data_IF_969220187327
#
_entry.id   IF_969220187327
#
_cell.length_a   1.000
_cell.length_b   1.000
_cell.length_c   1.000
_cell.angle_alpha   90.00
_cell.angle_beta   90.00
_cell.angle_gamma   90.00
#
_symmetry.space_group_name_H-M   'P 1'
#
loop_
_entity.id
_entity.type
_entity.pdbx_description
1 polymer ?
#
# COMPACT_ATOMS: atom_id res chain seq x y z
N UNK A 1 8.66 -3.66 8.84
CA UNK A 1 8.42 -3.97 10.04
C UNK A 1 7.00 -5.47 9.90
N UNK A 2 7.52 -6.56 10.72
CA UNK A 2 6.45 -7.66 10.17
C UNK A 2 6.04 -7.59 11.15
N UNK A 3 4.38 -8.11 11.48
CA UNK A 3 3.38 -7.95 12.06
C UNK A 3 2.59 -8.76 11.71
N UNK A 4 2.33 -9.59 10.52
CA UNK A 4 1.26 -10.35 10.03
C UNK A 4 0.60 -11.22 10.86
N UNK A 5 -0.69 -11.57 10.48
CA UNK A 5 -1.65 -12.53 11.54
C UNK A 5 -1.94 -12.39 12.64
N UNK A 6 -2.62 -10.94 13.33
CA UNK A 6 -2.69 -10.20 13.97
C UNK A 6 -3.96 -9.56 14.22
N UNK A 7 -4.53 -8.63 15.21
CA UNK A 7 -5.48 -7.56 15.55
C UNK A 7 -5.58 -6.83 15.59
N UNK A 8 -4.23 -5.94 14.71
CA UNK A 8 -3.97 -4.42 14.59
C UNK A 8 -4.81 -4.02 13.85
N UNK A 9 -5.01 -2.75 14.45
CA UNK A 9 -5.86 -2.22 13.66
C UNK A 9 -5.58 -1.06 13.45
N UNK A 10 -3.88 -0.16 14.15
CA UNK A 10 -3.50 1.04 13.52
C UNK A 10 -1.88 0.47 13.07
N UNK A 11 -0.98 0.93 12.60
CA UNK A 11 0.71 1.24 12.47
C UNK A 11 0.41 2.67 12.10
N UNK A 12 1.98 3.16 12.79
CA UNK A 12 2.25 4.43 12.64
C UNK A 12 3.43 3.91 11.92
N UNK A 13 4.70 4.38 11.21
CA UNK A 13 5.45 4.55 10.53
C UNK A 13 5.99 5.89 9.62
N UNK A 14 5.20 6.53 10.05
CA UNK A 14 5.46 8.23 9.56
C UNK A 14 6.85 8.86 9.89
N UNK A 15 7.47 8.32 10.50
CA UNK A 15 8.55 8.75 10.79
C UNK A 15 9.85 7.68 10.40
N UNK A 16 9.43 6.60 9.83
CA UNK A 16 10.54 5.85 9.41
C UNK A 16 10.89 6.19 8.39
N UNK A 17 11.83 7.32 7.83
CA UNK A 17 12.12 7.32 6.65
C UNK A 17 13.36 6.27 5.52
N UNK A 18 13.70 5.36 6.58
CA UNK A 18 14.82 4.63 5.92
C UNK A 18 13.77 2.82 5.68
N UNK A 19 12.78 3.23 6.25
CA UNK A 19 11.52 1.75 6.40
C UNK A 19 11.58 1.26 5.21
N UNK A 20 11.94 -0.06 4.38
CA UNK A 20 12.15 -0.58 3.12
C UNK A 20 11.29 -1.65 3.12
N UNK A 21 10.34 -2.33 4.31
CA UNK A 21 9.67 -3.32 3.99
C UNK A 21 8.36 -3.10 4.91
N UNK A 22 7.49 -3.71 4.54
CA UNK A 22 6.23 -3.45 5.47
C UNK A 22 5.29 -4.99 5.19
N UNK A 23 5.31 -5.81 6.16
CA UNK A 23 4.39 -6.95 6.24
C UNK A 23 3.09 -6.76 7.68
N UNK A 24 1.98 -6.10 7.10
CA UNK A 24 1.04 -6.04 7.59
C UNK A 24 -0.29 -7.04 7.47
N UNK A 25 0.31 -8.62 6.64
CA UNK A 25 -0.67 -9.05 6.13
C UNK A 25 -2.18 -9.93 7.29
N UNK A 26 -3.00 -9.84 6.99
CA UNK A 26 -4.30 -10.74 8.03
C UNK A 26 -4.31 -10.12 9.30
N UNK A 27 -4.63 -8.65 9.22
CA UNK A 27 -5.20 -7.94 10.08
C UNK A 27 -6.12 -6.97 9.86
N UNK A 28 -6.30 -6.13 10.69
CA UNK A 28 -7.65 -5.25 10.58
C UNK A 28 -7.16 -3.71 10.58
N UNK A 29 -6.48 -3.55 9.97
CA UNK A 29 -5.69 -1.81 9.40
C UNK A 29 -7.15 -1.09 8.66
N UNK A 30 -7.22 -0.34 8.98
CA UNK A 30 -8.68 0.68 8.09
C UNK A 30 -7.40 1.88 7.23
N UNK A 31 -7.34 2.15 7.82
CA UNK A 31 -5.71 3.37 7.29
C UNK A 31 -4.75 2.73 7.20
N UNK A 32 -3.83 3.04 6.60
CA UNK A 32 -2.25 3.54 6.96
C UNK A 32 -1.30 4.42 5.94
N UNK A 33 -0.83 5.11 6.68
CA UNK A 33 0.39 6.64 5.90
C UNK A 33 1.42 5.85 6.08
N UNK A 34 2.03 6.19 4.73
CA UNK A 34 3.26 5.24 4.54
C UNK A 34 3.93 6.71 3.50
N UNK A 35 3.01 7.81 3.57
CA UNK A 35 3.76 9.28 2.84
C UNK A 35 5.37 9.52 3.05
N UNK A 36 5.14 9.05 5.04
CA UNK A 36 6.75 9.47 5.29
C UNK A 36 7.93 8.25 5.14
N UNK A 37 7.71 7.50 4.17
CA UNK A 37 8.52 5.90 3.88
C UNK A 37 8.72 5.91 1.78
N UNK A 38 9.34 6.80 1.95
CA UNK A 38 9.67 7.37 0.39
C UNK A 38 10.76 5.96 -0.46
N UNK A 39 11.59 5.01 0.28
CA UNK A 39 12.60 4.55 -0.11
C UNK A 39 11.60 2.71 0.37
N UNK A 40 10.40 3.08 0.28
CA UNK A 40 9.97 1.21 0.50
C UNK A 40 10.02 0.57 -0.77
N UNK A 41 10.19 -0.42 -0.75
CA UNK A 41 10.62 -1.39 -1.56
C UNK A 41 9.57 -2.66 -1.49
N UNK A 42 9.46 -3.34 -0.66
CA UNK A 42 7.54 -4.21 -0.30
C UNK A 42 6.88 -3.52 0.81
N UNK A 43 5.93 -3.96 0.38
CA UNK A 43 4.08 -3.46 0.98
C UNK A 43 3.58 -4.31 0.70
N UNK A 44 2.84 -5.04 1.92
CA UNK A 44 1.82 -6.61 2.04
C UNK A 44 0.79 -6.00 3.04
N UNK A 45 0.18 -5.94 2.59
CA UNK A 45 -1.61 -5.13 3.38
C UNK A 45 -2.64 -6.28 2.92
N UNK A 46 -2.37 -7.45 2.44
CA UNK A 46 -4.10 -7.98 1.65
C UNK A 46 -4.06 -8.53 3.26
N UNK A 47 -5.57 -8.57 3.44
CA UNK A 47 -6.62 -9.10 4.18
C UNK A 47 -6.78 -8.44 5.59
N UNK A 48 -6.87 -7.03 4.74
CA UNK A 48 -7.12 -6.22 5.97
C UNK A 48 -8.59 -5.18 5.88
N UNK A 49 -8.78 -3.97 6.20
CA UNK A 49 -9.96 -3.25 6.26
C UNK A 49 -9.87 -1.85 5.74
N UNK A 50 -8.87 -1.94 4.66
CA UNK A 50 -8.84 -0.29 4.15
C UNK A 50 -9.29 0.11 3.18
N UNK A 51 -9.80 1.05 3.15
CA UNK A 51 -10.99 1.46 2.00
C UNK A 51 -9.74 2.33 0.60
N UNK A 52 -9.39 2.87 1.09
CA UNK A 52 -7.82 3.29 0.39
C UNK A 52 -6.63 3.50 0.90
N UNK A 53 -5.64 3.59 -0.44
CA UNK A 53 -4.47 3.59 -0.20
C UNK A 53 -3.55 4.73 -1.08
N UNK A 54 -2.80 5.45 -0.73
CA UNK A 54 -1.77 6.12 -1.17
C UNK A 54 -0.61 5.87 -1.31
N UNK A 55 -0.24 5.86 -2.20
CA UNK A 55 0.95 4.91 -3.26
C UNK A 55 2.13 6.42 -3.59
N UNK A 56 1.21 7.26 -3.77
CA UNK A 56 2.11 8.67 -4.68
C UNK A 56 3.14 8.87 -4.00
N UNK A 57 3.27 9.02 -3.26
CA UNK A 57 4.53 9.49 -2.41
C UNK A 57 6.04 8.48 -2.65
N UNK A 58 5.86 7.33 -3.52
CA UNK A 58 6.61 6.55 -3.79
C UNK A 58 7.33 7.20 -5.19
N UNK A 59 8.45 7.75 -5.60
CA UNK A 59 9.00 7.81 -6.41
C UNK A 59 8.79 7.27 -7.42
N UNK A 60 9.29 6.10 -7.71
CA UNK A 60 8.95 5.25 -8.66
C UNK A 60 8.73 3.63 -8.17
N UNK A 61 7.53 3.33 -8.98
CA UNK A 61 6.94 2.21 -8.82
C UNK A 61 7.39 0.49 -8.60
N UNK A 62 9.09 0.81 -9.42
CA UNK A 62 9.72 -0.34 -9.93
C UNK A 62 10.42 -0.46 -8.66
N UNK A 63 10.52 0.28 -7.82
CA UNK A 63 11.43 0.46 -6.10
C UNK A 63 10.20 -0.59 -5.46
N UNK A 64 9.04 -0.09 -5.49
CA UNK A 64 8.28 -1.02 -4.72
C UNK A 64 7.84 -2.13 -5.42
N UNK A 65 9.24 -3.27 -5.49
CA UNK A 65 9.08 -4.74 -6.14
C UNK A 65 7.97 -5.42 -5.77
N UNK A 66 7.53 -5.47 -4.69
CA UNK A 66 6.73 -6.26 -4.02
C UNK A 66 5.27 -4.97 -3.52
N UNK A 67 4.31 -5.53 -4.08
CA UNK A 67 3.10 -5.02 -3.69
C UNK A 67 1.90 -5.40 -3.56
N UNK A 68 0.94 -5.78 -2.45
CA UNK A 68 0.06 -6.83 -2.41
C UNK A 68 -0.94 -5.62 -1.47
N UNK A 69 -2.17 -6.02 -2.22
CA UNK A 69 -3.45 -5.22 -1.12
C UNK A 69 -4.97 -6.05 -1.35
N UNK A 70 -4.61 -7.02 -2.07
CA UNK A 70 -5.99 -7.86 -2.06
C UNK A 70 -6.79 -8.09 -0.61
N UNK A 71 -8.20 -8.80 -1.15
CA UNK A 71 -9.06 -8.77 0.16
C UNK A 71 -8.72 -7.57 1.06
N UNK A 72 -9.47 -6.22 0.33
CA UNK A 72 -9.28 -5.32 1.32
C UNK A 72 -10.52 -4.33 0.38
N UNK A 73 -11.38 -3.78 1.61
CA UNK A 73 -12.75 -3.13 0.49
C UNK A 73 -12.79 -1.56 0.03
N UNK A 74 -11.34 -2.04 -1.03
CA UNK A 74 -10.92 -0.50 -1.47
C UNK A 74 -12.06 0.10 -2.34
N UNK A 75 -12.19 1.53 -2.10
CA UNK A 75 -12.57 2.02 -3.16
C UNK A 75 -11.57 2.63 -4.66
N UNK A 76 -10.20 2.50 -4.19
CA UNK A 76 -9.40 2.61 -5.27
C UNK A 76 -7.32 2.33 -4.73
N UNK A 77 -6.76 2.69 -5.25
CA UNK A 77 -5.09 2.71 -4.69
C UNK A 77 -4.92 4.31 -6.09
N UNK A 78 -4.29 5.45 -4.81
CA UNK A 78 -4.28 6.44 -5.19
C UNK A 78 -2.75 6.35 -5.95
N UNK A 79 -2.69 6.91 -6.82
CA UNK A 79 -1.15 7.01 -7.59
C UNK A 79 -1.31 8.60 -7.87
N UNK A 80 0.16 8.82 -8.80
CA UNK A 80 0.65 10.19 -9.41
C UNK A 80 0.12 9.67 -10.71
N UNK A 81 0.29 11.12 -11.82
CA UNK A 81 0.25 11.00 -13.32
C UNK A 81 1.28 10.67 -13.73
N UNK A 82 2.31 10.05 -13.15
CA UNK A 82 3.46 9.70 -13.77
C UNK A 82 3.72 8.52 -13.29
N UNK A 83 3.14 8.10 -12.53
CA UNK A 83 2.96 6.51 -12.03
C UNK A 83 1.92 5.54 -12.67
N UNK A 84 0.63 6.17 -12.90
CA UNK A 84 0.01 5.30 -13.62
C UNK A 84 -0.28 5.03 -14.68
N UNK A 85 0.76 5.31 -15.50
CA UNK A 85 1.15 5.36 -16.93
C UNK A 85 2.47 3.46 -16.72
N UNK A 86 2.54 3.37 -15.75
CA UNK A 86 3.65 2.19 -15.41
C UNK A 86 3.86 1.81 -13.84
N UNK A 87 2.57 0.92 -14.07
CA UNK A 87 2.05 0.39 -12.86
C UNK A 87 2.54 -1.03 -13.49
N UNK A 88 3.61 -1.45 -11.96
CA UNK A 88 4.24 -2.80 -12.32
C UNK A 88 3.41 -4.36 -12.83
N UNK A 89 3.21 -5.02 -13.25
CA UNK A 89 2.39 -6.40 -13.51
C UNK A 89 2.42 -7.15 -12.61
N UNK A 90 3.44 -7.16 -11.80
CA UNK A 90 3.45 -8.45 -10.51
C UNK A 90 2.53 -7.94 -9.55
N UNK A 91 2.10 -6.75 -9.36
CA UNK A 91 1.60 -6.77 -8.10
C UNK A 91 -0.04 -7.36 -8.30
N UNK A 92 0.03 -7.03 -6.71
CA UNK A 92 -1.45 -7.94 -6.68
C UNK A 92 -2.62 -7.41 -6.03
N UNK A 93 -3.52 -7.42 -6.21
CA UNK A 93 -5.17 -6.26 -6.16
C UNK A 93 -6.26 -6.87 -6.32
N UNK A 94 -7.65 -6.85 -6.24
CA UNK A 94 -8.66 -7.45 -6.15
C UNK A 94 -8.90 -7.09 -8.42
N UNK A 95 -9.61 -7.61 -8.04
CA UNK A 95 -10.21 -7.31 -10.06
C UNK A 95 -11.01 -6.32 -9.71
N UNK A 96 -11.59 -5.78 -9.00
CA UNK A 96 -12.87 -4.60 -8.46
C UNK A 96 -11.90 -3.40 -8.26
N UNK A 97 -10.58 -3.56 -7.78
CA UNK A 97 -9.80 -2.21 -7.43
C UNK A 97 -9.44 -1.45 -8.36
N UNK A 98 -9.42 -0.52 -8.17
CA UNK A 98 -8.71 0.62 -9.35
C UNK A 98 -7.82 1.92 -9.14
N UNK A 99 -6.45 1.84 -10.31
CA UNK A 99 -5.58 2.84 -9.99
C UNK A 99 -6.55 4.25 -9.97
N UNK A 100 -5.96 4.90 -9.54
CA UNK A 100 -6.73 6.56 -9.68
C UNK A 100 -6.07 7.78 -9.43
N UNK A 101 -6.29 8.90 -9.93
CA UNK A 101 -5.07 10.39 -9.36
C UNK A 101 -5.93 10.49 -7.64
N UNK A 102 -7.18 10.86 -7.92
CA UNK A 102 -7.80 11.02 -6.86
C UNK A 102 -8.99 9.57 -6.31
N UNK A 103 -9.08 9.25 -5.08
CA UNK A 103 -10.25 8.95 -4.71
C UNK A 103 -11.12 9.66 -3.85
N UNK A 104 -12.39 8.57 -4.12
CA UNK A 104 -13.72 9.40 -3.33
C UNK A 104 -13.57 9.45 -2.35
#
# INVERSE_FOLDING_TARGET
VYANDNNLTRLNVSDLSNLEKINMENNSLAQLDISGNPVLQQLSLANNSLQAIDISSIPSLIQLNTFSIENNPLDCIKVNSTQIADIPAQWTKDETDVYALECN
#
